data_IF_328645351222
#
_entry.id   IF_328645351222
#
_cell.length_a   1.000
_cell.length_b   1.000
_cell.length_c   1.000
_cell.angle_alpha   90.00
_cell.angle_beta   90.00
_cell.angle_gamma   90.00
#
_symmetry.space_group_name_H-M   'P 1'
#
loop_
_entity.id
_entity.type
_entity.pdbx_description
1 polymer ?
#
# COMPACT_ATOMS: atom_id res chain seq x y z
N UNK A 1 2.38 8.17 -9.33
CA UNK A 1 3.18 7.24 -9.65
C UNK A 1 3.15 6.39 -8.73
N UNK A 2 2.74 4.96 -9.40
CA UNK A 2 3.36 3.77 -8.50
C UNK A 2 4.93 4.01 -7.84
N UNK A 3 5.33 3.74 -6.65
CA UNK A 3 6.88 3.91 -6.34
C UNK A 3 7.10 2.07 -5.94
N UNK A 4 6.06 1.63 -5.43
CA UNK A 4 6.44 0.20 -5.14
C UNK A 4 5.23 -0.49 -5.03
N UNK A 5 5.21 -1.86 -5.35
CA UNK A 5 4.26 -2.88 -5.67
C UNK A 5 4.61 -4.22 -4.99
N UNK A 6 3.89 -4.61 -3.97
CA UNK A 6 3.78 -6.17 -3.23
C UNK A 6 2.31 -6.92 -3.73
N UNK A 7 2.66 -8.24 -4.01
CA UNK A 7 1.66 -9.22 -3.99
C UNK A 7 1.31 -10.17 -2.67
N UNK A 8 0.05 -10.27 -2.53
CA UNK A 8 -0.76 -11.11 -1.28
C UNK A 8 -1.45 -11.96 -1.94
N UNK A 9 -1.43 -12.92 -1.58
CA UNK A 9 -2.70 -13.86 -2.63
C UNK A 9 -3.20 -13.73 -3.36
N UNK A 10 -4.51 -12.82 -4.29
CA UNK A 10 -5.16 -12.71 -5.07
C UNK A 10 -5.57 -10.61 -5.21
N UNK A 11 -4.28 -10.39 -4.30
CA UNK A 11 -4.62 -8.86 -4.03
C UNK A 11 -3.23 -8.37 -4.70
N UNK A 12 -2.96 -7.57 -5.17
CA UNK A 12 -2.14 -6.06 -5.79
C UNK A 12 -2.04 -5.23 -4.96
N UNK A 13 -0.78 -5.03 -4.32
CA UNK A 13 -0.81 -3.24 -2.91
C UNK A 13 -0.06 -2.80 -3.86
N UNK A 14 -0.07 -1.76 -4.30
CA UNK A 14 0.56 -0.33 -5.08
C UNK A 14 0.48 0.69 -4.00
N UNK A 15 1.81 1.20 -3.73
CA UNK A 15 2.29 2.11 -3.41
C UNK A 15 2.75 3.49 -3.57
N UNK A 16 2.13 4.61 -3.92
CA UNK A 16 2.46 5.96 -4.87
C UNK A 16 2.82 6.98 -3.84
N UNK A 17 3.44 7.96 -5.24
CA UNK A 17 3.69 9.02 -4.87
C UNK A 17 2.71 10.12 -4.32
N UNK A 18 1.36 9.88 -4.53
CA UNK A 18 0.76 10.64 -3.74
C UNK A 18 0.16 10.35 -2.07
N UNK A 19 0.84 9.44 -1.60
CA UNK A 19 1.12 8.73 -0.28
C UNK A 19 -0.36 8.01 -0.10
N UNK A 20 -0.81 7.32 -1.09
CA UNK A 20 -1.66 6.37 -1.05
C UNK A 20 -1.73 4.91 -1.27
N UNK A 21 -1.94 4.17 -0.38
CA UNK A 21 -1.89 2.14 -0.49
C UNK A 21 -3.19 2.34 -0.89
N UNK A 22 -2.79 1.24 -2.66
CA UNK A 22 -4.06 0.80 -3.39
C UNK A 22 -3.96 -0.59 -3.26
N UNK A 23 -5.41 -1.12 -3.15
CA UNK A 23 -5.65 -2.49 -3.28
C UNK A 23 -6.46 -3.14 -4.29
N UNK A 24 -5.89 -3.97 -4.96
CA UNK A 24 -6.71 -4.55 -6.46
C UNK A 24 -6.91 -5.94 -6.17
N UNK A 25 -7.68 -6.11 -7.02
CA UNK A 25 -8.35 -7.52 -7.20
C UNK A 25 -7.60 -7.98 -8.59
N UNK A 26 -6.85 -9.23 -8.25
CA UNK A 26 -6.03 -9.63 -9.53
C UNK A 26 -7.16 -10.26 -10.85
N UNK A 27 -8.43 -10.62 -9.95
CA UNK A 27 -9.34 -11.57 -10.80
C UNK A 27 -10.21 -10.44 -11.39
N UNK A 28 -10.50 -9.26 -11.36
CA UNK A 28 -11.15 -8.32 -11.70
C UNK A 28 -10.83 -7.16 -12.12
N UNK A 29 -9.37 -6.93 -11.70
CA UNK A 29 -9.08 -5.74 -11.90
C UNK A 29 -9.26 -4.41 -10.96
N UNK A 30 -10.56 -4.56 -10.51
CA UNK A 30 -10.80 -3.44 -9.83
C UNK A 30 -9.95 -2.84 -8.79
N UNK A 31 -9.91 -1.71 -8.01
CA UNK A 31 -9.38 -0.90 -7.16
C UNK A 31 -10.52 -1.68 -6.05
N UNK A 32 -10.27 -2.21 -5.01
CA UNK A 32 -10.62 -2.84 -4.00
C UNK A 32 -10.86 -1.63 -2.90
N UNK A 33 -9.91 -1.09 -2.75
CA UNK A 33 -9.66 -0.18 -1.31
C UNK A 33 -8.37 0.65 -1.62
N UNK A 34 -8.76 1.86 -1.09
CA UNK A 34 -7.67 3.26 -1.42
C UNK A 34 -7.41 3.42 -0.03
N UNK A 35 -6.41 3.88 0.73
CA UNK A 35 -6.12 3.73 1.97
C UNK A 35 -4.70 5.35 2.25
N UNK A 36 -4.32 5.69 3.37
CA UNK A 36 -3.31 6.69 3.27
C UNK A 36 -2.28 5.87 4.04
N UNK A 37 -1.57 6.18 3.48
CA UNK A 37 0.17 5.51 3.82
C UNK A 37 0.52 6.01 5.50
N UNK A 38 0.41 7.49 5.40
CA UNK A 38 0.64 8.35 6.49
C UNK A 38 -0.07 9.63 6.53
N UNK A 39 -0.55 10.26 7.55
CA UNK A 39 -1.22 11.53 7.86
C UNK A 39 -0.81 12.78 6.77
N UNK A 40 0.50 13.05 6.69
CA UNK A 40 1.19 13.70 5.77
C UNK A 40 1.12 13.47 4.01
N UNK A 41 0.40 12.84 3.47
CA UNK A 41 0.40 12.00 2.92
C UNK A 41 1.61 12.30 1.91
N UNK A 42 3.00 12.19 1.86
CA UNK A 42 3.81 12.00 1.47
C UNK A 42 4.24 10.58 1.22
N UNK A 43 5.64 10.44 -0.48
CA UNK A 43 5.08 9.20 -0.85
C UNK A 43 5.81 7.79 -0.43
N UNK A 44 4.57 7.18 -0.72
CA UNK A 44 5.38 5.75 -0.37
C UNK A 44 5.82 4.96 -0.83
N UNK A 45 7.08 4.68 -0.06
CA UNK A 45 8.42 4.75 -0.47
C UNK A 45 8.42 2.49 -0.71
N UNK A 46 8.37 2.11 -0.14
CA UNK A 46 8.02 0.28 0.20
C UNK A 46 7.10 0.26 0.47
N UNK A 47 6.60 -0.87 0.75
CA UNK A 47 5.26 -1.48 1.66
C UNK A 47 6.14 -3.13 1.91
N UNK A 48 5.61 -3.83 2.59
CA UNK A 48 5.15 -5.35 3.03
C UNK A 48 4.60 -5.97 3.49
N UNK A 49 3.56 -6.39 3.25
CA UNK A 49 2.41 -7.08 3.62
C UNK A 49 2.29 -8.54 3.86
N UNK A 50 1.81 -9.10 5.33
CA UNK A 50 1.30 -10.22 5.75
C UNK A 50 -0.42 -10.28 5.76
N UNK A 51 -0.29 -11.86 6.08
CA UNK A 51 -1.79 -11.93 5.74
C UNK A 51 -3.01 -10.94 7.00
N UNK A 52 -2.32 -10.39 8.01
CA UNK A 52 -2.96 -9.50 8.96
C UNK A 52 -1.91 -7.88 9.62
N UNK A 53 -1.08 -8.09 8.62
CA UNK A 53 -0.29 -6.59 8.51
C UNK A 53 0.35 -6.24 7.42
N UNK A 54 0.79 -4.61 7.37
CA UNK A 54 1.32 -4.12 6.37
C UNK A 54 2.64 -3.32 6.98
N UNK A 55 3.29 -3.09 6.44
CA UNK A 55 4.74 -2.16 6.77
C UNK A 55 4.77 -1.53 5.67
N UNK A 56 4.83 0.19 6.17
CA UNK A 56 4.57 1.00 5.59
C UNK A 56 6.11 1.79 5.03
N UNK A 57 6.84 1.97 4.63
CA UNK A 57 7.87 3.05 4.51
C UNK A 57 7.47 4.45 3.72
N UNK A 58 7.42 5.49 4.45
CA UNK A 58 6.54 6.67 3.49
C UNK A 58 8.50 7.81 3.77
N UNK A 59 8.11 8.50 2.77
CA UNK A 59 9.15 9.28 3.34
C UNK A 59 9.67 10.15 4.79
N UNK A 60 8.47 10.26 5.63
CA UNK A 60 9.09 10.63 6.38
C UNK A 60 8.91 9.90 7.52
N UNK A 61 8.36 8.38 7.30
CA UNK A 61 7.80 7.51 8.81
C UNK A 61 7.68 6.50 8.19
N UNK A 62 7.58 5.61 9.41
CA UNK A 62 8.10 3.66 9.15
C UNK A 62 6.25 3.65 9.33
N UNK A 63 5.11 2.71 9.66
CA UNK A 63 4.46 2.50 9.82
C UNK A 63 4.00 0.90 9.90
N UNK A 64 3.53 0.49 10.91
CA UNK A 64 3.07 -0.97 11.01
C UNK A 64 1.49 -0.95 11.08
N UNK A 65 0.56 -1.41 9.85
CA UNK A 65 -1.00 -1.25 9.63
C UNK A 65 -1.07 -2.82 10.40
N UNK A 66 -1.99 -2.68 11.22
CA UNK A 66 -2.80 -4.14 11.11
C UNK A 66 -4.41 -4.31 10.97
N UNK A 67 -4.90 -5.65 10.54
CA UNK A 67 -6.37 -5.94 10.17
C UNK A 67 -6.98 -6.86 10.62
#
# INVERSE_FOLDING_TARGET
EVLCLEFLYLRILTGCADGKIRIWSVLSGFCLRVMRGNSVSDPVTSLTATPNRILVNTQSSLLLMNF
#
